data_IF_580773017157
#
_entry.id   IF_580773017157
#
_cell.length_a   1.000
_cell.length_b   1.000
_cell.length_c   1.000
_cell.angle_alpha   90.00
_cell.angle_beta   90.00
_cell.angle_gamma   90.00
#
_symmetry.space_group_name_H-M   'P 1'
#
loop_
_entity.id
_entity.type
_entity.pdbx_description
1 polymer ?
#
# COMPACT_ATOMS: atom_id res chain seq x y z
N UNK A 1 -23.19 -23.08 -9.15
CA UNK A 1 -22.97 -22.47 -8.45
C UNK A 1 -24.19 -21.03 -8.89
N UNK A 2 -24.48 -20.49 -8.03
CA UNK A 2 -25.46 -19.60 -8.32
C UNK A 2 -24.98 -18.46 -9.62
N UNK A 3 -26.06 -18.79 -10.81
CA UNK A 3 -25.64 -17.52 -11.60
C UNK A 3 -26.87 -16.50 -11.84
N UNK A 4 -27.14 -15.24 -12.25
CA UNK A 4 -27.56 -14.55 -11.98
C UNK A 4 -28.05 -14.68 -13.12
N UNK A 5 -29.43 -14.23 -13.21
CA UNK A 5 -30.38 -14.70 -14.99
C UNK A 5 -29.93 -13.10 -15.78
N UNK A 6 -30.67 -13.04 -16.75
CA UNK A 6 -30.26 -12.55 -17.55
C UNK A 6 -31.53 -10.85 -17.21
N UNK A 7 -32.59 -11.36 -16.46
CA UNK A 7 -33.24 -10.33 -16.36
C UNK A 7 -33.12 -9.85 -14.61
N UNK A 8 -32.05 -10.81 -14.10
CA UNK A 8 -31.62 -9.90 -12.50
C UNK A 8 -30.54 -9.15 -13.25
N UNK A 9 -30.04 -9.11 -14.22
CA UNK A 9 -28.96 -8.41 -14.92
C UNK A 9 -29.54 -7.25 -14.98
N UNK A 10 -30.68 -7.13 -15.83
CA UNK A 10 -31.18 -6.04 -16.67
C UNK A 10 -31.89 -4.96 -15.58
N UNK A 11 -32.30 -5.93 -14.43
CA UNK A 11 -32.56 -5.02 -13.32
C UNK A 11 -31.63 -4.51 -12.37
N UNK A 12 -30.24 -5.18 -12.27
CA UNK A 12 -29.40 -4.55 -11.39
C UNK A 12 -28.41 -2.96 -12.73
N UNK A 13 -28.75 -3.48 -13.85
CA UNK A 13 -28.40 -2.41 -14.87
C UNK A 13 -29.40 -1.34 -14.40
N UNK A 14 -30.46 -1.54 -14.46
CA UNK A 14 -31.56 -0.09 -14.51
C UNK A 14 -31.21 0.60 -12.77
N UNK A 15 -30.93 -0.28 -12.19
CA UNK A 15 -30.73 0.64 -10.70
C UNK A 15 -29.30 1.11 -10.64
N UNK A 16 -28.19 1.25 -10.88
CA UNK A 16 -27.00 1.20 -11.23
C UNK A 16 -27.04 2.74 -12.08
N UNK A 17 -26.46 4.02 -11.83
CA UNK A 17 -26.10 5.23 -12.24
C UNK A 17 -24.45 4.92 -13.09
N UNK A 18 -24.18 4.29 -12.38
CA UNK A 18 -22.60 3.92 -13.13
C UNK A 18 -22.64 2.75 -14.65
N UNK A 19 -22.09 2.41 -15.20
CA UNK A 19 -22.23 1.29 -16.38
C UNK A 19 -22.25 -0.08 -15.04
N UNK A 20 -22.37 -1.01 -16.20
CA UNK A 20 -22.29 -2.22 -15.85
C UNK A 20 -21.93 -3.41 -17.19
N UNK A 21 -20.72 -3.65 -17.20
CA UNK A 21 -20.22 -4.16 -17.76
C UNK A 21 -19.83 -5.66 -17.72
N UNK A 22 -20.21 -6.57 -19.06
CA UNK A 22 -20.30 -7.79 -19.07
C UNK A 22 -18.87 -8.16 -19.72
N UNK A 23 -18.56 -9.33 -19.65
CA UNK A 23 -17.46 -9.87 -20.33
C UNK A 23 -17.37 -9.51 -22.06
N UNK A 24 -18.54 -9.18 -22.76
CA UNK A 24 -18.35 -8.87 -24.27
C UNK A 24 -18.46 -7.35 -24.83
N UNK A 25 -18.62 -6.51 -23.27
CA UNK A 25 -19.05 -5.07 -23.41
C UNK A 25 -17.63 -4.46 -23.67
N UNK A 26 -17.18 -3.32 -24.25
CA UNK A 26 -16.43 -2.38 -24.35
C UNK A 26 -15.80 -1.62 -22.85
N UNK A 27 -14.74 -2.12 -23.10
CA UNK A 27 -13.88 -1.38 -21.28
C UNK A 27 -14.07 -2.78 -20.27
N UNK A 28 -14.70 -3.79 -20.75
CA UNK A 28 -14.70 -5.18 -19.89
C UNK A 28 -12.89 -5.50 -19.54
N UNK A 29 -12.19 -5.33 -20.45
CA UNK A 29 -10.85 -6.05 -20.24
C UNK A 29 -9.92 -5.25 -19.71
N UNK A 30 -9.85 -3.73 -19.90
CA UNK A 30 -9.60 -3.00 -19.19
C UNK A 30 -10.06 -2.23 -17.86
N UNK A 31 -11.47 -2.90 -17.46
CA UNK A 31 -11.67 -3.09 -15.76
C UNK A 31 -11.38 -3.65 -15.08
N UNK A 32 -11.61 -5.17 -15.78
CA UNK A 32 -11.10 -5.98 -14.46
C UNK A 32 -9.58 -6.17 -14.67
N UNK A 33 -8.69 -5.49 -15.21
CA UNK A 33 -6.92 -5.61 -14.97
C UNK A 33 -6.50 -5.08 -14.30
N UNK A 34 -6.15 -5.69 -13.50
CA UNK A 34 -5.45 -5.37 -12.08
C UNK A 34 -3.99 -4.73 -11.74
N UNK A 35 -3.00 -4.33 -11.10
CA UNK A 35 -1.79 -3.94 -11.65
C UNK A 35 -1.22 -4.59 -11.61
N UNK A 36 -0.87 -6.25 -11.17
CA UNK A 36 -0.23 -7.60 -11.29
C UNK A 36 -0.86 -8.17 -12.47
N UNK A 37 0.43 -7.76 -13.28
CA UNK A 37 -0.24 -9.07 -15.00
C UNK A 37 -0.29 -10.10 -14.32
N UNK A 38 0.25 -10.55 -13.11
CA UNK A 38 -0.25 -12.38 -13.06
C UNK A 38 -1.38 -12.83 -12.87
N UNK A 39 -2.18 -11.25 -12.81
CA UNK A 39 -3.72 -12.19 -12.60
C UNK A 39 -4.31 -11.36 -13.57
N UNK A 40 -4.99 -12.60 -13.82
CA UNK A 40 -6.06 -12.66 -15.16
C UNK A 40 -7.04 -13.61 -15.06
N UNK A 41 -8.02 -12.68 -13.57
CA UNK A 41 -9.63 -13.20 -13.44
C UNK A 41 -10.87 -12.49 -14.51
N UNK A 42 -11.63 -13.18 -14.54
CA UNK A 42 -12.53 -12.57 -14.93
C UNK A 42 -14.02 -12.69 -14.40
N UNK A 43 -14.19 -11.44 -13.87
CA UNK A 43 -15.66 -11.41 -13.01
C UNK A 43 -17.09 -11.57 -13.81
N UNK A 44 -17.77 -12.12 -13.73
CA UNK A 44 -19.43 -11.94 -14.28
C UNK A 44 -19.81 -11.00 -14.90
N UNK A 45 -19.67 -9.81 -13.83
CA UNK A 45 -20.11 -8.77 -13.91
C UNK A 45 -19.20 -7.69 -13.66
N UNK A 46 -19.04 -6.34 -14.14
CA UNK A 46 -18.32 -5.19 -13.29
C UNK A 46 -19.45 -4.03 -13.18
N UNK A 47 -19.50 -3.54 -11.40
CA UNK A 47 -20.02 -2.32 -12.04
C UNK A 47 -19.14 -1.20 -11.23
N UNK A 48 -19.10 -0.40 -12.26
CA UNK A 48 -18.18 1.10 -12.22
C UNK A 48 -19.33 2.05 -11.36
N UNK A 49 -19.32 1.91 -9.81
CA UNK A 49 -19.93 2.89 -8.96
C UNK A 49 -19.33 4.16 -9.18
N UNK A 50 -20.45 5.25 -9.25
CA UNK A 50 -20.42 6.41 -9.43
C UNK A 50 -20.64 7.25 -7.85
N UNK A 51 -21.36 6.36 -7.09
CA UNK A 51 -21.87 7.13 -5.82
C UNK A 51 -22.64 5.95 -4.62
N UNK A 52 -22.84 6.03 -3.35
CA UNK A 52 -22.49 4.98 -2.50
C UNK A 52 -23.87 4.46 -2.81
N UNK A 53 -24.83 4.99 -3.35
CA UNK A 53 -26.19 4.11 -3.72
C UNK A 53 -25.96 2.80 -5.22
N UNK A 54 -24.66 3.28 -5.98
CA UNK A 54 -24.34 2.08 -6.89
C UNK A 54 -24.28 0.88 -5.83
N UNK A 55 -23.09 1.25 -5.44
CA UNK A 55 -22.72 0.25 -3.62
C UNK A 55 -23.36 -0.49 -3.26
N UNK A 56 -24.05 -0.12 -2.21
CA UNK A 56 -25.76 -0.14 -1.90
C UNK A 56 -26.17 -1.20 -2.78
N UNK A 57 -26.37 -1.25 -4.18
CA UNK A 57 -27.08 -2.04 -5.22
C UNK A 57 -26.36 -3.28 -5.20
N UNK A 58 -24.88 -2.69 -5.79
CA UNK A 58 -24.36 -3.58 -6.30
C UNK A 58 -24.07 -4.72 -4.64
N UNK A 59 -23.71 -4.67 -3.57
CA UNK A 59 -23.82 -5.53 -2.87
C UNK A 59 -24.78 -6.23 -2.32
N UNK A 60 -25.98 -6.07 -2.30
CA UNK A 60 -27.27 -6.36 -1.82
C UNK A 60 -27.46 -7.13 -2.86
N UNK A 61 -27.24 -6.97 -4.40
CA UNK A 61 -27.45 -8.17 -5.43
C UNK A 61 -26.73 -9.18 -5.23
N UNK A 62 -24.83 -8.93 -4.66
CA UNK A 62 -24.07 -10.05 -4.79
C UNK A 62 -24.85 -10.83 -3.41
N UNK A 63 -25.13 -10.46 -2.01
CA UNK A 63 -25.71 -10.58 -1.28
C UNK A 63 -27.03 -11.91 -1.30
N UNK A 64 -28.06 -10.73 -2.28
CA UNK A 64 -28.87 -11.91 -2.37
C UNK A 64 -29.01 -13.05 -3.67
N UNK A 65 -27.80 -13.46 -4.41
CA UNK A 65 -27.68 -13.92 -5.64
C UNK A 65 -26.33 -14.96 -5.01
N UNK A 66 -25.72 -14.67 -4.06
CA UNK A 66 -25.06 -15.52 -3.71
C UNK A 66 -23.45 -15.48 -4.55
N UNK A 67 -23.46 -14.42 -4.63
CA UNK A 67 -21.96 -13.88 -5.78
C UNK A 67 -20.82 -13.80 -5.08
N UNK A 68 -19.81 -14.56 -5.31
CA UNK A 68 -18.36 -13.75 -5.06
C UNK A 68 -18.79 -12.07 -5.45
N UNK A 69 -17.85 -11.40 -4.06
CA UNK A 69 -17.90 -9.70 -4.65
C UNK A 69 -16.49 -9.39 -4.31
N UNK A 70 -15.48 -8.71 -5.42
CA UNK A 70 -14.77 -7.83 -5.17
C UNK A 70 -14.29 -6.61 -5.27
N UNK A 71 -13.67 -5.67 -4.30
CA UNK A 71 -14.02 -4.45 -4.63
C UNK A 71 -12.66 -3.99 -5.18
N UNK A 72 -12.70 -3.15 -5.95
CA UNK A 72 -11.66 -2.23 -6.82
C UNK A 72 -11.38 -1.00 -6.15
N UNK A 73 -10.85 -0.43 -5.93
CA UNK A 73 -10.21 1.14 -5.58
C UNK A 73 -9.01 1.76 -6.86
N UNK A 74 -7.59 1.58 -6.12
CA UNK A 74 -6.71 1.62 -7.23
C UNK A 74 -6.03 0.09 -8.04
N UNK A 75 -6.81 -1.21 -7.46
CA UNK A 75 -6.66 -1.93 -8.29
C UNK A 75 -4.97 -2.43 -7.51
N UNK A 76 -3.85 -2.22 -6.98
CA UNK A 76 -2.68 -2.11 -6.50
C UNK A 76 -2.18 -3.37 -5.67
N UNK A 77 -3.17 -4.20 -5.05
CA UNK A 77 -2.80 -5.23 -4.38
C UNK A 77 -2.16 -6.57 -5.34
N UNK A 78 -0.77 -6.82 -4.57
CA UNK A 78 -0.12 -7.65 -5.29
C UNK A 78 -0.71 -8.71 -5.58
N UNK A 79 -1.38 -9.70 -4.71
CA UNK A 79 -2.50 -11.08 -4.80
C UNK A 79 -3.50 -10.80 -5.39
N UNK A 80 -4.14 -9.42 -6.02
CA UNK A 80 -4.46 -9.61 -7.34
C UNK A 80 -6.54 -9.73 -6.28
N UNK A 81 -6.37 -9.53 -5.07
CA UNK A 81 -7.94 -9.05 -4.16
C UNK A 81 -8.83 -8.30 -4.88
N UNK A 82 -8.21 -7.34 -5.28
CA UNK A 82 -8.94 -6.20 -6.31
C UNK A 82 -9.81 -6.94 -7.53
N UNK A 83 -9.99 -8.15 -8.10
CA UNK A 83 -10.61 -8.89 -8.77
C UNK A 83 -11.54 -10.32 -8.23
N UNK A 84 -12.28 -11.13 -8.81
CA UNK A 84 -12.50 -12.38 -8.76
C UNK A 84 -12.66 -13.14 -10.35
N UNK A 85 -12.90 -14.09 -10.06
CA UNK A 85 -13.93 -15.05 -11.46
C UNK A 85 -15.63 -15.25 -10.74
N UNK A 86 -15.92 -15.17 -11.95
CA UNK A 86 -17.55 -15.62 -12.08
C UNK A 86 -18.42 -14.43 -10.87
N UNK A 87 -17.74 -13.54 -10.18
CA UNK A 87 -18.48 -12.85 -9.41
C UNK A 87 -19.02 -11.53 -9.90
N UNK A 88 -19.29 -10.40 -8.89
CA UNK A 88 -19.22 -9.13 -9.45
C UNK A 88 -18.57 -8.34 -8.98
N UNK A 89 -17.56 -7.41 -9.65
CA UNK A 89 -16.39 -6.50 -9.37
C UNK A 89 -17.27 -5.20 -9.14
N UNK A 90 -16.90 -5.02 -7.92
CA UNK A 90 -17.53 -3.11 -7.67
C UNK A 90 -16.05 -2.21 -7.95
N UNK A 91 -16.77 -1.52 -8.77
CA UNK A 91 -14.86 -0.94 -9.40
C UNK A 91 -15.31 0.43 -9.00
N UNK A 92 -14.36 1.46 -7.87
CA UNK A 92 -14.81 2.39 -7.11
C UNK A 92 -13.91 3.59 -8.23
N UNK A 93 -13.30 2.79 -9.03
CA UNK A 93 -12.18 4.45 -9.59
C UNK A 93 -12.98 5.29 -10.54
N UNK A 94 -14.09 5.32 -10.18
CA UNK A 94 -14.94 7.07 -10.49
C UNK A 94 -15.47 7.45 -9.40
N UNK A 95 -15.36 7.53 -8.53
CA UNK A 95 -15.66 7.70 -7.17
C UNK A 95 -14.29 8.62 -6.52
N UNK A 96 -13.92 9.25 -7.40
CA UNK A 96 -12.32 10.42 -6.99
C UNK A 96 -12.53 11.66 -6.29
N UNK A 97 -13.77 11.70 -5.79
CA UNK A 97 -13.89 13.75 -5.15
C UNK A 97 -12.87 13.43 -4.01
N UNK A 98 -12.14 14.55 -3.76
CA UNK A 98 -11.58 15.08 -2.66
C UNK A 98 -11.92 16.60 -2.41
N UNK A 99 -12.27 16.61 -0.86
CA UNK A 99 -12.53 17.79 0.00
C UNK A 99 -11.83 18.13 0.79
N UNK A 100 -10.60 19.12 0.99
CA UNK A 100 -10.02 19.77 1.92
C UNK A 100 -10.75 20.56 2.76
N UNK A 101 -10.43 20.55 3.85
CA UNK A 101 -10.90 21.84 5.15
C UNK A 101 -9.73 21.96 5.78
N UNK A 102 -9.11 23.50 5.18
CA UNK A 102 -7.50 23.99 5.36
C UNK A 102 -7.96 24.23 6.83
N UNK A 103 -8.59 24.84 7.37
CA UNK A 103 -9.23 24.94 8.76
C UNK A 103 -9.00 24.24 9.78
N UNK A 104 -9.92 23.44 9.55
CA UNK A 104 -9.99 21.76 10.58
C UNK A 104 -8.42 21.05 10.29
N UNK A 105 -7.97 21.72 9.30
CA UNK A 105 -6.50 20.52 8.48
C UNK A 105 -7.12 19.37 8.66
N UNK A 106 -8.38 18.81 7.85
CA UNK A 106 -8.60 17.51 7.21
C UNK A 106 -8.93 17.39 5.97
N UNK A 107 -9.43 15.99 5.43
CA UNK A 107 -9.53 16.02 4.37
C UNK A 107 -10.32 14.82 3.68
N UNK A 108 -11.53 14.81 3.25
CA UNK A 108 -12.37 13.43 2.33
C UNK A 108 -12.35 13.09 1.14
N UNK A 109 -11.97 12.35 0.98
CA UNK A 109 -11.56 11.45 0.10
C UNK A 109 -12.30 10.51 -0.16
N UNK A 110 -12.83 10.11 -1.69
CA UNK A 110 -13.78 9.10 -2.16
C UNK A 110 -12.90 7.73 -1.95
N UNK A 111 -13.67 6.66 -1.93
CA UNK A 111 -12.67 5.14 -2.17
C UNK A 111 -12.37 4.96 -3.25
N UNK A 112 -12.34 5.64 -4.63
CA UNK A 112 -11.64 5.26 -5.31
C UNK A 112 -10.45 6.69 -6.14
N UNK A 113 -10.04 7.32 -5.43
CA UNK A 113 -8.86 8.14 -5.32
C UNK A 113 -7.42 7.31 -5.27
N UNK A 114 -6.64 7.52 -5.95
CA UNK A 114 -5.45 7.20 -5.89
C UNK A 114 -4.46 8.46 -4.89
N UNK A 115 -3.48 8.24 -4.29
CA UNK A 115 -2.62 8.63 -3.48
C UNK A 115 -2.63 10.11 -4.07
N UNK A 116 -1.41 10.58 -4.98
CA UNK A 116 -2.09 11.41 -6.19
C UNK A 116 -3.04 12.66 -6.41
N UNK A 117 -4.10 11.72 -6.22
CA UNK A 117 -5.48 12.48 -6.34
C UNK A 117 -5.32 13.32 -4.83
N UNK A 118 -4.70 13.20 -3.52
CA UNK A 118 -5.51 13.49 -2.36
C UNK A 118 -4.06 14.44 -2.02
N UNK A 119 -3.13 14.07 -2.48
CA UNK A 119 -1.65 14.79 -2.39
C UNK A 119 -1.75 15.97 -3.28
N UNK A 120 -2.61 15.53 -4.25
CA UNK A 120 -2.69 17.30 -4.58
C UNK A 120 -3.69 18.07 -4.34
N UNK A 121 -4.45 17.62 -3.88
CA UNK A 121 -5.38 18.57 -3.27
C UNK A 121 -5.39 19.08 -2.62
N UNK A 122 -4.24 17.97 -1.01
CA UNK A 122 -3.93 18.93 0.26
C UNK A 122 -2.92 19.92 -0.21
N UNK A 123 -1.86 19.66 -1.16
CA UNK A 123 -0.66 20.56 -1.00
C UNK A 123 -1.22 21.79 -1.76
N UNK A 124 -2.42 22.01 -2.29
CA UNK A 124 -3.17 23.55 -2.34
C UNK A 124 -2.82 24.17 -1.50
N UNK A 125 -2.96 23.64 0.03
CA UNK A 125 -2.67 24.16 1.32
C UNK A 125 -2.44 24.11 1.99
N UNK A 126 -0.77 23.19 1.68
CA UNK A 126 0.47 23.23 2.29
C UNK A 126 0.26 22.06 3.66
N UNK A 127 -0.80 21.10 3.02
CA UNK A 127 -1.37 20.00 3.65
C UNK A 127 -0.85 18.64 3.16
N UNK A 128 -0.92 17.79 4.04
CA UNK A 128 -0.95 16.27 3.86
C UNK A 128 -1.09 15.32 4.31
N UNK A 129 -1.80 14.13 4.08
CA UNK A 129 -1.75 12.92 4.27
C UNK A 129 -0.71 11.77 4.64
N UNK A 130 -0.64 10.87 5.66
CA UNK A 130 0.57 9.84 5.90
C UNK A 130 0.49 8.83 4.45
N UNK A 131 0.51 9.05 3.51
CA UNK A 131 0.35 7.86 2.26
C UNK A 131 1.54 7.54 2.07
N UNK A 132 1.23 6.33 0.65
CA UNK A 132 2.45 5.37 0.56
C UNK A 132 3.16 6.34 -0.72
N UNK A 133 4.39 5.43 -1.27
CA UNK A 133 5.11 5.84 -1.89
C UNK A 133 5.09 6.23 -3.03
N UNK A 134 4.55 5.67 -3.99
CA UNK A 134 3.94 5.50 -5.32
C UNK A 134 2.60 6.08 -5.12
N UNK A 135 2.40 7.00 -6.32
CA UNK A 135 1.26 7.98 -6.50
C UNK A 135 0.11 7.54 -6.86
N UNK A 136 0.07 6.54 -7.70
CA UNK A 136 -1.00 5.54 -8.64
C UNK A 136 -1.03 4.75 -7.86
N UNK A 137 -0.97 4.57 -6.58
CA UNK A 137 -1.51 3.39 -5.15
C UNK A 137 -3.20 3.64 -5.10
N UNK A 138 -4.21 3.14 -4.91
CA UNK A 138 -5.70 3.47 -4.34
C UNK A 138 -5.32 3.94 -3.07
N UNK A 139 -5.57 4.71 -2.87
CA UNK A 139 -6.30 4.91 -0.97
C UNK A 139 -6.93 4.45 -0.25
N UNK A 140 -7.66 3.45 -0.53
CA UNK A 140 -8.56 2.87 -0.21
C UNK A 140 -8.14 1.61 0.61
N UNK A 141 -7.27 0.20 -0.08
CA UNK A 141 -6.66 -0.57 -0.07
C UNK A 141 -5.36 -0.27 0.80
N UNK A 142 -4.51 1.12 0.56
CA UNK A 142 -3.37 1.12 1.05
C UNK A 142 -4.22 1.16 3.08
N UNK A 143 -5.06 2.29 3.29
CA UNK A 143 -4.98 2.88 4.49
C UNK A 143 -5.76 1.80 5.11
N UNK A 144 -6.83 0.63 4.77
CA UNK A 144 -7.80 -0.15 5.35
C UNK A 144 -6.53 -1.32 5.95
N UNK A 145 -5.56 -1.36 5.29
CA UNK A 145 -3.64 -2.42 5.54
C UNK A 145 -3.11 -1.71 6.15
N UNK A 146 -3.74 -0.18 6.76
CA UNK A 146 -2.83 0.37 8.12
C UNK A 146 -2.03 1.49 6.45
N UNK A 147 -1.39 1.45 5.90
CA UNK A 147 -0.07 2.24 5.30
C UNK A 147 0.86 3.18 5.65
N UNK A 148 1.67 3.10 4.98
CA UNK A 148 3.23 3.74 5.39
C UNK A 148 3.93 4.29 4.39
N UNK A 149 4.24 5.62 4.42
CA UNK A 149 5.24 6.37 3.37
C UNK A 149 6.15 6.98 4.40
N UNK A 150 6.62 8.38 3.49
CA UNK A 150 7.46 8.98 3.97
C UNK A 150 7.25 9.80 5.21
N UNK A 151 6.10 9.76 5.48
CA UNK A 151 5.51 10.25 6.96
C UNK A 151 5.39 9.70 8.05
N UNK A 152 5.33 8.40 7.39
CA UNK A 152 4.85 7.55 8.66
C UNK A 152 5.63 7.47 10.08
N UNK A 153 7.21 8.13 10.03
CA UNK A 153 7.96 8.92 10.98
C UNK A 153 7.56 9.30 12.29
N UNK A 154 7.14 10.64 11.36
CA UNK A 154 6.23 11.34 12.35
C UNK A 154 4.65 11.78 12.74
N UNK A 155 3.91 10.86 11.48
CA UNK A 155 2.58 10.52 11.68
C UNK A 155 1.98 9.38 12.00
N UNK A 156 2.57 8.58 12.38
CA UNK A 156 2.08 6.75 12.13
C UNK A 156 1.64 5.96 11.29
N UNK A 157 0.94 5.47 10.95
CA UNK A 157 0.25 4.51 9.80
C UNK A 157 -0.69 5.70 9.14
N UNK A 158 -0.97 5.58 7.76
CA UNK A 158 -2.16 6.35 7.50
C UNK A 158 -3.51 6.25 8.69
N UNK A 159 -3.66 4.95 8.54
CA UNK A 159 -5.04 4.84 9.29
C UNK A 159 -4.70 5.34 10.99
N UNK A 160 -3.78 5.73 11.32
CA UNK A 160 -3.27 6.30 12.74
C UNK A 160 -3.55 7.71 12.63
N UNK A 161 -4.02 8.66 10.69
CA UNK A 161 -4.23 9.40 10.61
C UNK A 161 -5.91 9.93 10.28
N UNK A 162 -7.04 8.42 10.43
CA UNK A 162 -8.21 8.55 10.03
C UNK A 162 -9.09 9.10 11.12
N UNK A 163 -9.73 9.84 11.00
CA UNK A 163 -11.20 10.31 11.93
C UNK A 163 -11.69 9.81 11.45
N UNK A 164 -12.97 9.11 10.18
CA UNK A 164 -13.67 8.55 10.26
C UNK A 164 -13.69 7.92 8.86
N UNK A 165 -14.48 6.96 8.70
CA UNK A 165 -14.56 6.38 6.72
C UNK A 165 -16.21 5.99 7.16
N UNK A 166 -16.77 6.09 5.97
CA UNK A 166 -18.35 6.10 5.61
C UNK A 166 -18.18 4.79 4.84
N UNK A 167 -18.42 3.38 5.06
CA UNK A 167 -18.91 2.41 4.77
C UNK A 167 -20.20 1.47 4.44
N UNK A 168 -19.99 1.03 3.58
CA UNK A 168 -21.44 0.22 3.16
C UNK A 168 -21.41 -1.28 3.71
N UNK A 169 -22.08 -2.20 4.60
CA UNK A 169 -22.13 -2.95 5.27
C UNK A 169 -22.57 -4.56 4.27
N UNK A 170 -22.48 -5.60 4.84
CA UNK A 170 -22.83 -6.78 3.99
C UNK A 170 -24.43 -6.69 3.90
N UNK A 171 -25.22 -6.26 4.76
CA UNK A 171 -26.83 -5.89 4.64
C UNK A 171 -27.46 -4.77 4.08
N UNK A 172 -26.03 -4.31 3.35
CA UNK A 172 -26.30 -3.08 2.47
C UNK A 172 -26.44 -1.82 3.24
N UNK A 173 -26.52 -1.66 4.50
CA UNK A 173 -26.62 -0.07 4.99
C UNK A 173 -25.58 0.55 4.82
N UNK A 174 -25.30 1.82 4.47
CA UNK A 174 -23.94 2.82 4.96
C UNK A 174 -24.65 3.90 5.75
N UNK A 175 -23.28 3.92 6.65
CA UNK A 175 -23.25 4.43 7.65
C UNK A 175 -21.78 4.74 7.74
N UNK A 176 -21.45 5.38 8.69
CA UNK A 176 -20.40 6.14 9.25
C UNK A 176 -19.39 5.26 10.46
N UNK A 177 -18.25 5.11 10.55
CA UNK A 177 -17.39 4.61 11.44
C UNK A 177 -16.64 5.77 11.79
N UNK A 178 -16.38 5.80 13.25
CA UNK A 178 -15.74 6.69 13.72
C UNK A 178 -15.70 6.00 15.49
N UNK A 179 -14.31 7.12 15.89
CA UNK A 179 -14.14 6.84 17.38
C UNK A 179 -15.53 7.17 18.00
N UNK A 180 -16.25 7.72 17.78
CA UNK A 180 -17.60 8.14 18.94
C UNK A 180 -18.84 7.28 18.11
N UNK A 181 -18.56 6.58 16.82
CA UNK A 181 -20.02 5.88 16.12
C UNK A 181 -19.62 4.84 15.93
N UNK A 182 -19.80 3.75 15.88
CA UNK A 182 -19.28 1.95 15.41
C UNK A 182 -17.94 1.91 15.20
N UNK A 183 -17.52 2.41 16.59
CA UNK A 183 -16.04 2.48 17.45
C UNK A 183 -15.50 0.94 16.91
N UNK A 184 -16.21 0.29 17.15
CA UNK A 184 -15.49 -1.08 17.10
C UNK A 184 -15.11 -1.61 15.25
N UNK A 185 -16.10 -1.42 14.80
CA UNK A 185 -15.73 -1.19 13.42
C UNK A 185 -14.84 -0.15 12.62
N UNK A 186 -14.79 0.66 13.38
CA UNK A 186 -13.65 1.74 13.05
C UNK A 186 -12.41 1.45 13.41
N UNK A 187 -12.53 0.78 14.51
CA UNK A 187 -11.41 -0.27 14.88
C UNK A 187 -10.81 -1.18 14.08
N UNK A 188 -11.73 -1.96 13.65
CA UNK A 188 -11.38 -3.22 12.46
C UNK A 188 -11.17 -2.04 10.94
N UNK A 189 -11.17 -1.53 10.65
CA UNK A 189 -11.37 -0.58 9.22
C UNK A 189 -9.80 -0.50 9.57
N UNK A 190 -9.00 0.23 11.03
CA UNK A 190 -7.86 0.81 10.57
C UNK A 190 -6.54 -0.54 10.96
N UNK A 191 -6.72 -0.93 10.09
CA UNK A 191 -5.91 -2.02 9.30
C UNK A 191 -6.40 -3.11 9.03
N UNK A 192 -7.78 -4.23 9.75
CA UNK A 192 -7.94 -5.06 9.72
C UNK A 192 -8.57 -5.33 7.76
N UNK A 193 -8.44 -4.15 7.20
CA UNK A 193 -8.45 -4.32 5.52
C UNK A 193 -9.81 -4.50 5.04
N UNK A 194 -9.99 -4.80 3.95
CA UNK A 194 -11.88 -4.92 3.67
C UNK A 194 -12.55 -6.39 3.61
N UNK A 195 -12.28 -6.48 5.05
CA UNK A 195 -13.32 -7.78 5.79
C UNK A 195 -14.50 -6.91 5.92
N UNK A 196 -14.86 -5.94 6.66
CA UNK A 196 -15.91 -5.32 7.43
C UNK A 196 -17.22 -4.82 6.64
N UNK A 197 -16.69 -4.44 5.38
CA UNK A 197 -17.59 -3.82 4.31
C UNK A 197 -16.99 -2.95 2.96
N UNK A 198 -17.78 -2.31 2.56
CA UNK A 198 -17.31 -1.16 1.20
C UNK A 198 -16.54 -0.04 1.57
N UNK A 199 -15.75 0.42 1.96
CA UNK A 199 -15.15 1.25 2.45
C UNK A 199 -15.61 2.32 0.98
N UNK A 200 -16.51 3.43 1.04
CA UNK A 200 -17.00 4.59 0.15
C UNK A 200 -16.10 5.87 0.23
N UNK A 201 -15.55 6.36 1.39
CA UNK A 201 -14.85 7.47 1.64
C UNK A 201 -13.78 7.44 3.02
N UNK A 202 -12.82 8.21 3.08
CA UNK A 202 -12.10 8.52 4.25
C UNK A 202 -12.10 9.88 4.35
N UNK A 203 -11.76 9.83 6.14
CA UNK A 203 -11.52 11.58 6.41
C UNK A 203 -10.41 11.44 7.38
N UNK A 204 -9.41 12.16 6.65
CA UNK A 204 -7.88 11.75 7.50
C UNK A 204 -7.62 13.74 8.27
N UNK A 205 -7.28 13.58 9.34
CA UNK A 205 -6.13 14.70 9.82
C UNK A 205 -5.04 14.67 9.06
N UNK A 206 -4.79 15.86 8.80
CA UNK A 206 -3.70 16.25 7.72
C UNK A 206 -2.59 17.14 8.71
N UNK A 207 -1.31 17.02 8.20
CA UNK A 207 -0.27 17.46 8.91
C UNK A 207 0.50 18.63 7.71
N UNK A 208 0.84 19.40 8.44
CA UNK A 208 0.86 21.00 8.04
C UNK A 208 2.72 20.95 7.38
N UNK A 209 3.00 21.47 6.20
CA UNK A 209 4.30 21.11 5.30
C UNK A 209 4.31 21.51 4.19
N UNK A 210 5.36 21.88 3.43
CA UNK A 210 5.28 22.32 2.42
C UNK A 210 4.84 23.10 1.84
N UNK A 211 4.37 23.45 0.62
CA UNK A 211 4.50 22.93 -0.66
C UNK A 211 5.95 22.01 -1.05
N UNK A 212 7.11 23.15 -0.75
CA UNK A 212 8.15 22.82 -1.05
C UNK A 212 9.18 22.26 0.07
N UNK A 213 10.07 20.66 -0.51
CA UNK A 213 10.57 20.43 0.96
C UNK A 213 12.08 20.08 0.20
N UNK A 214 12.91 19.56 0.99
CA UNK A 214 14.07 18.77 0.33
C UNK A 214 14.21 17.22 0.35
N UNK A 215 13.92 16.28 -0.69
CA UNK A 215 14.07 15.31 -1.08
C UNK A 215 14.76 15.14 -2.28
N UNK A 216 14.31 13.52 -2.96
CA UNK A 216 15.09 12.58 -3.99
C UNK A 216 15.75 11.79 -3.42
N UNK A 217 16.79 11.27 -3.98
CA UNK A 217 17.65 10.47 -3.76
C UNK A 217 19.27 10.58 -4.02
N UNK A 218 19.84 9.43 -3.32
CA UNK A 218 21.46 9.59 -3.45
C UNK A 218 22.33 7.94 -3.90
N UNK A 219 22.67 7.78 -4.64
CA UNK A 219 23.12 6.36 -5.04
C UNK A 219 24.72 6.26 -5.06
N UNK A 220 25.05 4.53 -4.60
CA UNK A 220 26.25 4.73 -4.80
C UNK A 220 26.66 3.05 -5.07
N UNK A 221 27.51 3.04 -5.06
CA UNK A 221 27.63 0.92 -6.37
C UNK A 221 27.94 0.43 -4.66
N UNK A 222 27.01 -1.06 -5.18
CA UNK A 222 26.96 -1.73 -3.96
C UNK A 222 28.08 -2.05 -3.51
N UNK A 223 29.61 -2.09 -4.12
CA UNK A 223 30.70 -2.67 -3.17
C UNK A 223 30.79 -1.28 -2.56
N UNK A 224 30.46 -0.27 -2.10
CA UNK A 224 30.15 0.54 -0.93
C UNK A 224 29.04 0.24 0.29
N UNK A 225 28.60 -0.46 0.31
CA UNK A 225 27.60 -1.15 1.23
C UNK A 225 27.84 -1.10 2.51
N UNK A 226 29.07 -1.69 3.06
CA UNK A 226 28.85 -2.20 4.74
C UNK A 226 29.55 -0.02 4.36
N UNK A 227 30.49 0.83 4.08
CA UNK A 227 30.32 1.81 4.52
C UNK A 227 29.17 2.96 4.13
N UNK A 228 28.43 2.78 3.20
CA UNK A 228 26.92 3.50 3.38
C UNK A 228 26.15 3.08 4.26
N UNK A 229 25.64 1.49 4.53
CA UNK A 229 24.75 1.54 5.75
C UNK A 229 25.53 2.12 7.21
N UNK A 230 26.99 1.80 7.38
CA UNK A 230 27.40 2.66 8.64
C UNK A 230 26.92 3.97 8.72
N UNK A 231 26.64 5.21 7.78
CA UNK A 231 26.89 6.33 7.56
C UNK A 231 25.56 6.55 7.58
N UNK A 232 24.51 5.78 6.75
CA UNK A 232 22.86 6.02 6.73
C UNK A 232 22.14 5.29 8.28
N UNK A 233 22.76 4.43 8.65
CA UNK A 233 22.51 4.14 10.18
C UNK A 233 22.68 4.79 11.57
N UNK A 234 23.89 5.65 11.11
CA UNK A 234 23.87 6.73 11.78
C UNK A 234 23.07 7.89 11.62
N UNK A 235 23.05 8.24 10.07
CA UNK A 235 22.43 9.37 10.13
C UNK A 235 20.69 8.93 10.56
N UNK A 236 20.34 7.61 10.67
CA UNK A 236 19.55 7.88 11.29
C UNK A 236 18.86 7.24 12.52
N UNK A 237 19.67 6.94 13.38
CA UNK A 237 20.07 7.16 14.75
C UNK A 237 19.97 9.06 15.35
N UNK A 238 19.87 10.01 15.05
CA UNK A 238 20.14 11.40 14.78
C UNK A 238 18.79 11.82 13.89
N UNK A 239 18.20 10.93 13.03
CA UNK A 239 17.42 11.48 12.65
C UNK A 239 15.59 12.82 12.86
N UNK A 240 15.34 13.61 13.17
CA UNK A 240 14.54 13.62 12.79
C UNK A 240 12.93 12.98 12.50
N UNK A 241 11.82 13.37 13.46
CA UNK A 241 10.74 12.28 12.87
C UNK A 241 10.30 12.41 11.62
N UNK A 242 10.63 13.75 11.14
CA UNK A 242 10.88 15.00 10.09
C UNK A 242 10.70 14.63 8.52
N UNK A 243 12.16 13.11 8.92
CA UNK A 243 13.36 12.55 7.52
C UNK A 243 12.81 10.94 8.29
N UNK A 244 12.26 11.14 6.29
CA UNK A 244 12.18 9.26 6.17
C UNK A 244 13.49 9.52 4.98
N UNK A 245 14.21 7.74 5.14
CA UNK A 245 15.33 7.88 4.34
C UNK A 245 15.46 6.34 4.40
N UNK A 246 14.52 6.16 3.12
CA UNK A 246 14.34 4.03 2.78
C UNK A 246 15.45 3.69 2.03
N UNK A 247 16.26 2.86 1.82
CA UNK A 247 17.72 2.32 1.25
C UNK A 247 16.85 1.15 0.19
N UNK A 248 17.29 1.30 -1.28
CA UNK A 248 17.03 0.35 -2.15
C UNK A 248 18.50 -0.15 -2.90
N UNK A 249 18.27 -1.31 -2.83
CA UNK A 249 19.22 -2.24 -3.34
C UNK A 249 18.76 -2.88 -4.29
N UNK A 250 19.21 -2.23 -5.79
CA UNK A 250 18.69 -2.78 -6.99
C UNK A 250 19.94 -2.72 -8.10
N UNK A 251 19.27 -3.11 -9.34
CA UNK A 251 20.38 -2.79 -10.97
C UNK A 251 19.90 -1.14 -10.67
N UNK A 252 21.04 -0.46 -11.17
CA UNK A 252 21.13 0.70 -12.06
C UNK A 252 20.02 0.83 -12.87
N UNK A 253 19.05 1.61 -12.87
CA UNK A 253 18.31 2.00 -14.03
C UNK A 253 19.38 2.87 -15.02
N UNK A 254 18.56 2.48 -16.33
CA UNK A 254 19.95 3.83 -17.67
C UNK A 254 18.89 5.14 -17.27
N UNK A 255 19.10 6.02 -16.02
CA UNK A 255 18.07 6.66 -16.04
C UNK A 255 19.66 8.50 -15.82
N UNK A 256 18.78 9.09 -16.50
CA UNK A 256 20.29 10.72 -16.56
C UNK A 256 20.88 11.06 -15.45
N UNK A 257 20.36 10.89 -14.66
CA UNK A 257 20.93 10.91 -12.69
C UNK A 257 21.96 10.12 -12.18
N UNK A 258 22.30 9.01 -13.01
CA UNK A 258 23.34 7.86 -12.61
C UNK A 258 24.24 8.21 -13.44
N UNK A 259 25.34 8.09 -13.09
CA UNK A 259 27.03 7.70 -13.87
C UNK A 259 26.43 6.04 -14.82
N UNK A 260 27.24 6.87 -16.19
CA UNK A 260 26.27 5.55 -17.34
C UNK A 260 26.89 4.54 -17.31
N UNK A 261 28.52 4.30 -16.74
CA UNK A 261 29.01 2.91 -16.14
C UNK A 261 28.30 2.45 -14.92
N UNK A 262 27.43 2.69 -14.44
CA UNK A 262 26.93 1.60 -13.18
C UNK A 262 25.36 1.64 -13.37
N UNK A 263 24.98 2.15 -15.10
CA UNK A 263 24.04 1.23 -15.64
C UNK A 263 23.60 -0.15 -15.55
N UNK A 264 22.80 -0.88 -15.42
CA UNK A 264 22.51 -2.34 -15.43
C UNK A 264 23.13 -3.10 -14.39
N UNK A 265 23.85 -2.60 -13.52
CA UNK A 265 24.78 -3.17 -11.91
C UNK A 265 24.13 -3.09 -10.96
N UNK A 266 24.63 -3.42 -9.93
CA UNK A 266 24.14 -3.67 -8.56
C UNK A 266 24.85 -1.92 -7.90
N UNK A 267 23.48 -1.11 -7.19
CA UNK A 267 23.69 0.09 -6.56
C UNK A 267 22.59 -0.08 -5.22
N UNK A 268 23.38 0.83 -4.48
CA UNK A 268 22.14 1.03 -3.22
C UNK A 268 22.12 2.27 -3.53
N UNK A 269 20.64 3.17 -3.33
CA UNK A 269 20.37 4.30 -3.26
C UNK A 269 19.75 4.58 -2.29
N UNK A 270 19.24 5.47 -1.75
CA UNK A 270 18.84 5.76 -0.23
C UNK A 270 18.17 7.46 -0.97
N UNK A 271 16.56 7.27 -0.56
CA UNK A 271 15.71 8.10 -0.62
C UNK A 271 16.02 8.95 0.05
N UNK A 272 15.49 10.45 0.45
CA UNK A 272 15.44 11.03 1.32
C UNK A 272 14.50 12.27 1.07
N UNK A 273 13.71 12.31 2.42
CA UNK A 273 12.13 13.17 2.21
C UNK A 273 12.58 13.58 3.68
N UNK A 274 12.54 15.33 3.43
CA UNK A 274 12.47 16.15 4.99
C UNK A 274 11.52 16.78 4.71
N UNK A 275 10.41 16.65 5.48
CA UNK A 275 9.21 17.34 6.21
C UNK A 275 9.29 18.69 6.83
N UNK A 276 10.52 18.50 7.55
CA UNK A 276 10.82 19.70 8.56
C UNK A 276 11.80 21.03 7.61
N UNK A 277 11.90 22.48 8.80
CA UNK A 277 12.55 23.00 8.93
C UNK A 277 13.89 22.64 7.50
N UNK A 278 14.06 23.80 6.25
CA UNK A 278 14.86 23.74 5.45
C UNK A 278 16.27 23.83 6.29
N UNK A 279 16.72 24.80 6.59
CA UNK A 279 17.88 24.78 7.12
C UNK A 279 18.41 22.97 8.23
N UNK A 280 17.56 22.60 8.78
CA UNK A 280 17.84 21.04 9.01
C UNK A 280 17.67 20.30 7.88
N UNK A 281 17.15 20.29 6.93
CA UNK A 281 16.98 19.40 5.99
C UNK A 281 18.38 19.57 5.30
N UNK A 282 18.68 20.65 5.02
CA UNK A 282 19.78 21.14 4.26
C UNK A 282 21.23 20.21 5.25
N UNK A 283 21.30 20.37 6.21
CA UNK A 283 22.18 19.64 7.15
C UNK A 283 22.17 18.06 6.84
N UNK A 284 21.22 17.55 7.09
CA UNK A 284 21.14 16.02 6.98
C UNK A 284 21.13 15.86 5.47
N UNK A 285 20.24 16.40 4.55
CA UNK A 285 21.35 16.23 3.10
C UNK A 285 22.71 16.37 2.69
N UNK A 286 23.50 17.00 3.35
CA UNK A 286 24.14 17.32 3.28
C UNK A 286 25.67 16.48 3.95
N UNK A 287 25.11 15.63 4.82
CA UNK A 287 25.78 14.22 5.59
C UNK A 287 25.05 13.29 4.80
N UNK A 288 24.84 13.19 4.09
CA UNK A 288 24.12 12.27 3.46
C UNK A 288 25.13 12.10 1.77
N UNK A 289 25.06 13.21 1.02
CA UNK A 289 25.89 13.45 -0.07
C UNK A 289 27.49 13.91 0.07
N UNK A 290 28.15 13.90 1.06
CA UNK A 290 29.15 13.93 1.46
C UNK A 290 29.42 12.35 1.64
N UNK A 291 28.55 11.45 1.73
CA UNK A 291 28.89 10.01 2.09
C UNK A 291 29.74 9.13 1.04
N UNK A 292 31.32 9.26 1.36
CA UNK A 292 31.59 8.19 -0.21
C UNK A 292 31.85 8.92 -1.48
N UNK A 293 31.56 8.31 -2.31
CA UNK A 293 31.60 8.83 -3.51
C UNK A 293 30.39 8.29 -4.37
N UNK A 294 29.32 9.44 -4.63
CA UNK A 294 27.71 9.00 -5.02
C UNK A 294 27.86 8.78 -6.64
N UNK A 295 27.39 7.93 -7.04
CA UNK A 295 27.47 7.85 -8.22
C UNK A 295 25.83 8.18 -9.28
N UNK A 296 25.56 9.08 -8.31
CA UNK A 296 24.18 9.90 -8.60
C UNK A 296 23.61 10.22 -7.44
N UNK A 297 23.02 11.65 -8.01
CA UNK A 297 22.28 12.56 -6.78
C UNK A 297 20.87 13.21 -7.39
N UNK A 298 19.95 13.31 -7.14
CA UNK A 298 18.58 14.24 -7.54
C UNK A 298 17.73 15.01 -6.37
N UNK A 299 19.13 14.96 -5.19
CA UNK A 299 18.27 15.16 -3.68
C UNK A 299 18.46 16.95 -3.85
N UNK A 300 17.33 17.53 -3.84
CA UNK A 300 17.10 18.92 -4.50
C UNK A 300 16.05 19.66 -3.79
N UNK A 301 15.13 21.30 -4.01
CA UNK A 301 14.11 21.53 -3.39
C UNK A 301 13.32 20.76 -4.19
N UNK A 302 12.10 20.52 -4.10
CA UNK A 302 11.32 19.69 -4.96
C UNK A 302 9.37 20.43 -4.23
N UNK A 303 8.25 19.78 -5.03
CA UNK A 303 6.95 19.49 -4.33
C UNK A 303 7.31 18.90 -3.80
N UNK A 304 6.38 18.55 -2.40
CA UNK A 304 6.38 17.04 -2.45
C UNK A 304 5.17 16.10 -2.95
N UNK A 305 4.48 16.69 -3.83
CA UNK A 305 3.61 16.30 -4.60
C UNK A 305 4.84 15.28 -5.96
N UNK A 306 5.70 16.51 -6.21
CA UNK A 306 7.18 15.83 -7.15
C UNK A 306 7.60 14.35 -6.27
N UNK A 307 7.56 14.53 -5.18
CA UNK A 307 8.41 13.16 -4.82
C UNK A 307 7.68 12.36 -4.40
N UNK A 308 6.29 12.34 -3.69
CA UNK A 308 5.19 11.42 -3.89
C UNK A 308 5.33 10.51 -5.62
N UNK A 309 5.39 11.17 -6.80
CA UNK A 309 5.51 10.60 -8.11
C UNK A 309 6.72 9.94 -8.22
N UNK A 310 8.16 10.09 -7.75
CA UNK A 310 9.02 9.79 -7.89
C UNK A 310 9.20 8.66 -8.26
N UNK A 311 8.85 7.32 -7.70
CA UNK A 311 8.73 6.17 -8.05
C UNK A 311 8.20 5.49 -8.68
N UNK A 312 6.82 6.39 -9.16
CA UNK A 312 5.67 6.01 -10.10
C UNK A 312 5.90 5.18 -11.02
N UNK A 313 7.41 5.38 -12.00
CA UNK A 313 7.59 4.99 -13.12
C UNK A 313 8.70 3.45 -12.92
N UNK A 314 8.83 3.32 -12.17
CA UNK A 314 9.49 1.85 -11.33
C UNK A 314 8.25 0.57 -11.21
N UNK A 315 6.97 0.82 -10.65
CA UNK A 315 5.57 0.09 -10.70
C UNK A 315 4.64 0.19 -10.84
N UNK A 316 5.09 0.43 -12.97
CA UNK A 316 3.84 0.32 -13.79
C UNK A 316 3.28 -0.61 -13.81
N UNK A 317 1.49 -0.28 -13.88
CA UNK A 317 0.38 -1.62 -14.19
C UNK A 317 1.38 -1.92 -15.22
N UNK A 318 0.54 -3.65 -15.22
CA UNK A 318 0.92 -4.54 -16.42
C UNK A 318 2.60 -5.05 -16.21
N UNK A 319 3.13 -5.08 -15.69
CA UNK A 319 4.21 -5.85 -14.89
C UNK A 319 3.63 -6.80 -14.37
N UNK A 320 4.68 -7.79 -14.30
CA UNK A 320 4.10 -8.83 -13.62
C UNK A 320 5.23 -8.72 -11.77
N UNK A 321 4.62 -9.25 -11.19
CA UNK A 321 5.03 -8.55 -9.44
C UNK A 321 4.77 -9.76 -8.69
N UNK A 322 5.91 -9.91 -7.76
CA UNK A 322 6.15 -11.27 -7.00
C UNK A 322 6.79 -10.39 -5.52
N UNK A 323 6.01 -10.24 -4.33
CA UNK A 323 6.76 -9.80 -3.36
C UNK A 323 6.88 -10.37 -1.80
N UNK A 324 7.52 -10.22 -1.11
CA UNK A 324 7.96 -10.77 0.21
C UNK A 324 8.38 -9.95 1.15
N UNK A 325 8.05 -9.59 2.44
CA UNK A 325 8.25 -8.73 3.53
C UNK A 325 8.56 -9.16 5.08
N UNK A 326 9.07 -8.99 5.57
CA UNK A 326 9.14 -8.72 6.79
C UNK A 326 8.76 -7.56 7.96
N UNK A 327 8.58 -7.20 9.00
CA UNK A 327 8.95 -6.40 9.94
C UNK A 327 9.97 -7.03 10.56
N UNK A 328 11.08 -5.65 10.68
CA UNK A 328 12.20 -6.03 11.59
C UNK A 328 12.26 -4.93 12.95
N UNK A 329 12.71 -5.50 13.86
CA UNK A 329 12.92 -4.94 15.13
C UNK A 329 13.95 -3.47 14.96
N UNK A 330 15.01 -3.59 14.05
CA UNK A 330 16.07 -2.72 13.75
C UNK A 330 16.88 -3.24 12.59
N UNK A 331 17.95 -2.42 11.73
CA UNK A 331 18.88 -2.50 10.57
C UNK A 331 20.01 -3.18 11.55
N UNK A 332 20.41 -4.27 11.13
CA UNK A 332 21.76 -4.77 10.81
C UNK A 332 22.39 -4.87 10.10
N UNK A 333 23.99 -4.81 10.23
CA UNK A 333 24.84 -5.08 9.50
C UNK A 333 24.64 -5.85 8.02
N UNK A 334 24.38 -7.60 9.14
CA UNK A 334 24.02 -8.37 8.36
C UNK A 334 23.11 -8.71 7.38
N UNK A 335 22.19 -8.22 8.12
CA UNK A 335 20.98 -8.22 7.30
C UNK A 335 21.10 -7.61 6.10
N UNK A 336 21.75 -6.47 5.90
CA UNK A 336 22.24 -5.63 4.94
C UNK A 336 23.29 -5.92 3.67
N UNK A 337 24.28 -6.76 4.38
CA UNK A 337 25.17 -7.40 3.68
C UNK A 337 24.34 -8.54 2.99
N UNK A 338 23.32 -9.52 3.67
CA UNK A 338 22.58 -10.60 3.01
C UNK A 338 22.01 -9.96 1.70
N UNK A 339 20.92 -8.59 2.12
CA UNK A 339 20.42 -8.05 1.29
C UNK A 339 21.11 -7.34 0.11
N UNK A 340 22.27 -6.90 0.02
CA UNK A 340 23.33 -6.67 -0.99
C UNK A 340 23.65 -7.60 -1.75
N UNK A 341 23.82 -9.00 -1.15
CA UNK A 341 24.79 -10.25 -1.73
C UNK A 341 23.05 -10.65 -2.65
N UNK A 342 21.55 -10.71 -2.00
CA UNK A 342 20.73 -11.07 -3.18
C UNK A 342 20.46 -9.81 -4.30
N UNK A 343 21.35 -8.79 -3.94
CA UNK A 343 20.77 -7.89 -5.02
C UNK A 343 21.60 -7.92 -6.39
N UNK A 344 22.92 -8.07 -5.48
CA UNK A 344 24.02 -8.47 -7.33
C UNK A 344 23.96 -10.06 -7.76
N UNK A 345 22.35 -10.47 -7.32
CA UNK A 345 21.30 -11.55 -7.94
C UNK A 345 20.91 -11.29 -8.62
N UNK A 346 20.30 -10.13 -8.38
CA UNK A 346 18.57 -9.84 -9.24
C UNK A 346 18.95 -10.11 -10.85
N UNK A 347 17.92 -10.92 -11.15
CA UNK A 347 17.49 -11.27 -12.91
C UNK A 347 17.08 -10.16 -13.48
N UNK A 348 16.08 -9.55 -12.71
CA UNK A 348 15.21 -8.48 -13.55
C UNK A 348 16.12 -7.13 -13.32
N UNK A 349 16.34 -6.15 -14.31
CA UNK A 349 16.22 -4.88 -13.93
C UNK A 349 15.49 -4.04 -12.93
N UNK A 350 14.17 -4.52 -12.65
CA UNK A 350 12.60 -4.29 -12.03
C UNK A 350 12.59 -4.51 -10.59
N UNK A 351 13.63 -5.19 -10.42
CA UNK A 351 13.33 -6.07 -8.81
C UNK A 351 14.45 -5.08 -8.28
N UNK A 352 13.87 -5.28 -6.93
CA UNK A 352 15.07 -4.77 -5.72
C UNK A 352 14.69 -5.22 -4.40
N UNK A 353 15.45 -4.69 -3.34
CA UNK A 353 15.42 -5.37 -1.98
C UNK A 353 14.97 -3.79 -1.19
N UNK A 354 13.87 -3.80 -0.59
CA UNK A 354 14.22 -2.28 0.07
C UNK A 354 13.72 -2.43 1.42
N UNK A 355 14.47 -1.63 2.05
CA UNK A 355 14.50 -1.22 3.49
C UNK A 355 14.20 0.31 3.89
N UNK A 356 12.57 -0.09 4.73
CA UNK A 356 12.36 1.41 5.03
C UNK A 356 11.74 1.15 6.54
N UNK A 357 12.97 2.53 6.84
CA UNK A 357 12.49 2.70 8.39
C UNK A 357 11.44 3.26 8.91
N UNK A 358 10.80 2.90 9.83
CA UNK A 358 9.21 3.40 9.73
C UNK A 358 9.00 3.26 11.73
N UNK A 359 10.16 3.40 12.56
CA UNK A 359 10.48 3.80 13.62
C UNK A 359 9.45 5.17 14.24
N UNK A 360 9.27 5.53 15.21
CA UNK A 360 8.67 6.69 15.45
C UNK A 360 7.50 7.11 16.16
N UNK A 361 6.56 7.86 15.75
CA UNK A 361 4.96 7.99 16.07
C UNK A 361 4.27 6.61 16.11
N UNK A 362 4.94 5.77 14.95
CA UNK A 362 3.71 4.29 15.01
C UNK A 362 4.04 3.79 16.67
N UNK A 363 5.34 3.54 17.11
CA UNK A 363 5.62 2.98 18.50
C UNK A 363 5.49 3.77 19.90
N UNK A 364 4.70 4.84 19.32
CA UNK A 364 3.92 5.83 20.78
C UNK A 364 2.79 5.25 21.14
N UNK A 365 1.94 4.39 20.47
CA UNK A 365 0.42 3.77 20.30
C UNK A 365 0.84 2.52 20.50
N UNK A 366 -0.41 1.92 21.64
CA UNK A 366 -0.34 0.83 22.04
C UNK A 366 -0.49 0.14 21.08
N UNK A 367 -0.20 -1.50 20.96
CA UNK A 367 -0.30 -2.44 19.99
C UNK A 367 -1.81 -2.75 19.72
N UNK A 368 -2.32 -2.74 20.46
CA UNK A 368 -4.16 -2.71 20.12
C UNK A 368 -5.02 -1.20 19.82
N UNK A 369 -3.78 -0.12 19.62
CA UNK A 369 -4.76 1.23 19.08
C UNK A 369 -6.15 0.85 17.95
N UNK A 370 -5.18 0.23 17.41
CA UNK A 370 -6.46 -0.20 16.20
C UNK A 370 -5.82 -1.86 15.63
N UNK A 371 -6.58 -1.73 14.25
CA UNK A 371 -6.18 -3.52 14.40
C UNK A 371 -4.85 -3.66 13.55
N UNK A 372 -4.09 -2.85 12.67
CA UNK A 372 -2.91 -2.94 12.67
C UNK A 372 -1.74 -2.98 13.34
N UNK A 373 -1.38 -3.77 13.67
CA UNK A 373 -0.29 -4.85 14.24
C UNK A 373 1.26 -4.62 14.50
N UNK A 374 1.86 -5.16 15.05
CA UNK A 374 3.39 -5.16 14.89
C UNK A 374 4.12 -3.11 15.17
N UNK A 375 3.39 -2.58 16.40
CA UNK A 375 3.49 -1.59 16.57
C UNK A 375 5.07 -1.24 17.40
N UNK A 376 5.84 -2.28 17.89
CA UNK A 376 7.23 -2.98 18.10
C UNK A 376 8.25 -2.69 17.20
N UNK A 377 7.94 -2.61 16.02
CA UNK A 377 8.50 -2.51 14.34
C UNK A 377 9.42 -1.48 14.22
N UNK A 378 10.53 -1.54 14.40
CA UNK A 378 11.60 -0.24 13.63
C UNK A 378 11.32 -0.27 12.34
N UNK A 379 11.46 -1.27 11.63
CA UNK A 379 11.64 -1.36 10.07
C UNK A 379 10.71 -2.25 9.20
N UNK A 380 10.37 -2.13 7.88
CA UNK A 380 10.06 -3.08 7.47
C UNK A 380 11.53 -3.23 6.00
N UNK A 381 11.41 -4.77 5.50
CA UNK A 381 12.39 -5.26 4.41
C UNK A 381 10.82 -5.38 3.39
N UNK A 382 10.88 -4.76 2.13
CA UNK A 382 10.62 -6.11 0.85
C UNK A 382 11.54 -6.09 0.14
N UNK A 383 11.07 -7.24 -0.58
CA UNK A 383 11.82 -7.78 -1.74
C UNK A 383 10.40 -7.81 -2.83
N UNK A 384 11.07 -6.86 -3.27
CA UNK A 384 10.17 -6.76 -4.32
C UNK A 384 10.57 -7.19 -5.98
N UNK A 385 10.21 -8.75 -6.14
CA UNK A 385 10.60 -9.15 -7.43
C UNK A 385 9.02 -8.45 -8.48
N UNK A 386 9.92 -7.70 -9.80
CA UNK A 386 9.12 -7.64 -11.06
C UNK A 386 9.76 -7.75 -12.43
N UNK A 387 9.09 -8.35 -12.81
CA UNK A 387 9.36 -8.75 -14.37
C UNK A 387 8.45 -8.18 -15.47
N UNK A 388 9.04 -8.83 -16.89
CA UNK A 388 7.95 -8.44 -18.25
C UNK A 388 6.96 -9.67 -18.62
N UNK A 389 7.72 -10.68 -18.46
CA UNK A 389 7.59 -11.78 -19.20
C UNK A 389 7.16 -12.98 -18.35
N UNK A 390 6.37 -13.82 -18.70
CA UNK A 390 5.48 -14.94 -18.04
C UNK A 390 6.75 -16.12 -18.20
N UNK A 391 7.48 -16.53 -19.10
CA UNK A 391 8.74 -17.17 -18.93
C UNK A 391 9.69 -17.42 -17.83
N UNK A 392 9.98 -15.80 -17.20
CA UNK A 392 10.95 -15.39 -16.61
C UNK A 392 10.20 -15.43 -15.35
N UNK A 393 8.51 -15.60 -15.33
CA UNK A 393 7.95 -16.11 -13.33
C UNK A 393 8.65 -16.84 -12.29
N UNK A 394 8.99 -18.61 -12.89
CA UNK A 394 9.92 -18.69 -11.87
C UNK A 394 11.22 -18.54 -11.39
N UNK A 395 12.17 -18.00 -12.39
CA UNK A 395 13.41 -17.69 -11.58
C UNK A 395 13.25 -16.41 -11.12
N UNK A 396 12.16 -15.64 -10.92
CA UNK A 396 11.97 -14.33 -10.47
C UNK A 396 11.30 -14.74 -9.00
N UNK A 397 10.81 -15.26 -9.12
CA UNK A 397 9.81 -16.04 -7.48
C UNK A 397 11.01 -16.68 -7.05
N UNK A 398 11.76 -17.83 -7.42
CA UNK A 398 12.54 -18.32 -7.02
C UNK A 398 13.75 -17.46 -5.72
N UNK A 399 13.73 -16.16 -6.68
CA UNK A 399 15.12 -15.62 -6.30
C UNK A 399 14.21 -14.58 -4.82
N UNK A 400 13.24 -14.16 -5.05
CA UNK A 400 12.70 -13.33 -4.13
C UNK A 400 12.21 -14.56 -2.32
N UNK A 401 11.78 -16.14 -3.14
CA UNK A 401 11.96 -16.20 -2.43
C UNK A 401 13.37 -16.82 -1.30
N UNK A 402 14.06 -17.31 -2.08
CA UNK A 402 15.57 -17.05 -1.34
C UNK A 402 16.02 -16.37 -0.48
N UNK A 403 15.94 -14.90 -1.08
CA UNK A 403 16.23 -14.03 -0.44
C UNK A 403 15.49 -13.21 0.63
N UNK A 404 13.84 -13.46 0.94
CA UNK A 404 13.38 -14.07 2.20
C UNK A 404 13.07 -14.79 2.83
N UNK A 405 13.85 -16.22 2.91
CA UNK A 405 14.54 -17.10 3.50
C UNK A 405 15.46 -16.74 4.46
N UNK A 406 16.32 -15.87 4.19
CA UNK A 406 18.05 -15.59 4.25
C UNK A 406 18.02 -14.37 4.85
N UNK A 407 16.46 -13.95 4.70
CA UNK A 407 17.08 -12.20 5.87
C UNK A 407 15.57 -13.13 7.11
N UNK A 408 14.59 -13.56 6.66
CA UNK A 408 13.88 -14.37 7.79
C UNK A 408 13.95 -14.07 8.97
N UNK A 409 15.38 -14.74 9.48
CA UNK A 409 15.83 -14.54 10.81
C UNK A 409 15.77 -13.37 11.61
N UNK A 410 15.90 -12.40 10.53
CA UNK A 410 16.09 -10.88 11.64
C UNK A 410 14.95 -10.01 11.56
N UNK A 411 13.71 -11.19 11.59
CA UNK A 411 11.89 -10.79 11.25
C UNK A 411 11.70 -10.66 12.91
N UNK A 412 10.98 -9.55 13.62
CA UNK A 412 9.66 -10.22 14.50
C UNK A 412 8.82 -11.20 14.43
N UNK A 413 9.09 -12.07 12.69
CA UNK A 413 7.85 -12.79 12.85
C UNK A 413 6.62 -12.23 12.40
N UNK A 414 6.57 -11.03 12.39
CA UNK A 414 5.10 -10.51 11.38
C UNK A 414 5.97 -9.71 9.89
N UNK A 415 4.41 -9.37 9.57
CA UNK A 415 4.54 -8.92 7.76
C UNK A 415 3.52 -7.52 7.70
N UNK A 416 3.82 -6.84 6.80
CA UNK A 416 2.77 -6.15 6.78
C UNK A 416 1.45 -6.63 5.71
N UNK A 417 0.46 -6.62 5.79
CA UNK A 417 -0.64 -7.31 5.38
C UNK A 417 -0.68 -6.80 3.82
N UNK A 418 -0.57 -5.62 3.25
CA UNK A 418 -0.42 -5.23 1.82
C UNK A 418 0.40 -5.87 1.30
N UNK A 419 1.34 -6.63 1.62
CA UNK A 419 2.81 -6.80 0.92
C UNK A 419 2.38 -8.27 0.35
N UNK A 420 1.02 -8.92 1.51
CA UNK A 420 1.03 -10.81 1.40
C UNK A 420 0.66 -11.02 0.05
N UNK A 421 1.59 -11.94 -0.68
CA UNK A 421 1.12 -12.48 -1.88
C UNK A 421 -0.22 -13.66 -1.93
N UNK A 422 -0.21 -14.30 -2.88
CA UNK A 422 -1.63 -15.43 -2.79
C UNK A 422 -1.59 -16.35 -2.41
N UNK A 423 -0.26 -16.79 -2.74
CA UNK A 423 -0.02 -18.13 -1.76
C UNK A 423 0.50 -17.82 -0.01
N UNK A 424 0.72 -16.78 0.49
CA UNK A 424 0.56 -16.76 1.91
C UNK A 424 -0.80 -16.87 3.02
N UNK A 425 -0.73 -17.94 3.08
CA UNK A 425 -2.26 -18.33 3.82
C UNK A 425 -1.89 -17.77 4.86
N UNK A 426 -3.10 -18.64 6.23
CA UNK A 426 -3.96 -18.47 7.15
C UNK A 426 -2.61 -17.66 8.41
N UNK A 427 -1.63 -18.56 8.78
CA UNK A 427 -0.87 -18.34 9.05
C UNK A 427 0.05 -16.92 9.05
N UNK A 428 0.07 -16.45 8.10
CA UNK A 428 1.02 -15.00 7.84
C UNK A 428 -0.45 -14.08 7.95
N UNK A 429 -1.15 -14.40 7.61
CA UNK A 429 -2.30 -13.62 8.18
C UNK A 429 -2.32 -13.42 9.76
N UNK A 430 -2.60 -13.84 10.28
CA UNK A 430 -2.52 -14.16 12.12
C UNK A 430 -1.02 -13.30 12.17
N UNK A 431 -0.44 -13.73 11.58
CA UNK A 431 1.39 -12.60 11.93
C UNK A 431 1.06 -11.35 11.90
N UNK A 432 0.33 -10.93 10.62
CA UNK A 432 0.06 -9.78 10.58
C UNK A 432 -0.87 -8.30 11.65
N UNK A 433 -1.29 -9.41 12.29
CA UNK A 433 -2.70 -8.82 12.99
C UNK A 433 -1.98 -8.85 14.71
N UNK A 434 -1.13 -10.50 14.74
CA UNK A 434 -0.26 -10.93 16.65
C UNK A 434 -2.22 -10.67 16.99
N UNK A 435 -1.78 -10.58 18.44
CA UNK A 435 -3.19 -10.60 19.36
C UNK A 435 -4.28 -9.94 19.05
N UNK A 436 -4.28 -8.81 18.07
CA UNK A 436 -5.48 -8.12 17.48
C UNK A 436 -6.36 -8.75 16.36
N UNK A 437 -5.71 -10.40 16.28
CA UNK A 437 -6.67 -11.40 15.01
C UNK A 437 -7.84 -11.47 15.87
N UNK A 438 -8.19 -11.96 16.72
CA UNK A 438 -8.90 -12.59 17.95
C UNK A 438 -10.44 -11.58 17.57
N UNK A 439 -10.01 -10.07 18.11
CA UNK A 439 -10.55 -9.09 18.00
C UNK A 439 -11.41 -8.89 16.48
N UNK A 440 -10.77 -9.14 15.66
CA UNK A 440 -10.80 -8.96 14.26
C UNK A 440 -12.07 -10.23 14.17
N UNK A 441 -11.71 -11.16 13.83
CA UNK A 441 -13.06 -12.57 14.32
C UNK A 441 -14.29 -12.18 14.50
N UNK A 442 -14.10 -11.38 15.53
CA UNK A 442 -15.55 -11.08 16.37
C UNK A 442 -16.42 -9.57 15.45
N UNK A 443 -15.24 -8.55 15.31
CA UNK A 443 -15.93 -7.88 14.35
C UNK A 443 -16.31 -8.28 13.39
N UNK A 444 -15.53 -9.39 12.72
CA UNK A 444 -15.71 -9.84 11.19
C UNK A 444 -17.51 -10.36 11.75
N UNK A 445 -18.02 -11.04 12.75
CA UNK A 445 -19.11 -11.87 12.82
C UNK A 445 -19.95 -11.18 13.18
N UNK A 446 -19.90 -10.34 13.69
CA UNK A 446 -20.90 -8.35 14.09
C UNK A 446 -21.31 -8.13 12.62
N UNK A 447 -20.72 -7.91 11.85
CA UNK A 447 -20.97 -6.87 10.67
C UNK A 447 -20.71 -7.41 9.52
N UNK A 448 -20.15 -9.00 9.13
CA UNK A 448 -20.26 -9.44 7.95
C UNK A 448 -20.55 -11.07 8.35
N UNK A 449 -21.07 -11.67 9.00
CA UNK A 449 -21.41 -12.89 9.19
C UNK A 449 -21.87 -14.22 8.45
N UNK A 450 -21.96 -13.77 7.84
CA UNK A 450 -22.24 -14.35 6.31
C UNK A 450 -21.10 -14.39 5.29
N UNK A 451 -20.02 -13.89 5.88
CA UNK A 451 -18.77 -13.99 5.30
C UNK A 451 -18.82 -13.46 3.31
N UNK A 452 -19.37 -12.06 3.64
CA UNK A 452 -19.63 -12.20 2.19
C UNK A 452 -18.23 -11.00 1.53
N UNK A 453 -17.31 -10.56 1.95
CA UNK A 453 -16.45 -9.68 2.03
C UNK A 453 -15.61 -10.57 2.36
N UNK A 454 -15.19 -11.79 1.35
CA UNK A 454 -13.97 -13.05 1.75
C UNK A 454 -13.13 -12.65 0.09
N UNK A 455 -13.21 -12.05 -0.22
CA UNK A 455 -12.16 -11.75 -1.05
C UNK A 455 -11.14 -10.77 -1.07
N UNK A 456 -10.49 -11.03 0.23
CA UNK A 456 -9.21 -10.36 0.80
C UNK A 456 -8.47 -11.02 1.68
N UNK A 457 -7.46 -11.13 2.39
CA UNK A 457 -6.91 -11.76 3.00
C UNK A 457 -8.09 -11.92 4.74
N UNK A 458 -8.86 -12.74 4.06
CA UNK A 458 -9.91 -13.13 5.09
C UNK A 458 -9.34 -13.45 6.39
N UNK A 459 -10.63 -12.92 7.01
CA UNK A 459 -10.66 -13.32 8.33
C UNK A 459 -11.97 -13.76 8.57
N UNK A 460 -12.48 -14.93 8.51
CA UNK A 460 -13.68 -15.88 8.56
C UNK A 460 -14.09 -15.29 10.12
N UNK A 461 -15.43 -15.19 10.26
CA UNK A 461 -16.16 -15.22 11.25
C UNK A 461 -16.55 -16.70 12.30
N UNK A 462 -16.64 -16.54 13.13
CA UNK A 462 -16.61 -17.80 13.92
C UNK A 462 -17.48 -18.50 13.51
N UNK A 463 -17.64 -20.17 13.13
CA UNK A 463 -18.28 -21.20 12.66
C UNK A 463 -18.28 -21.33 11.13
N UNK A 464 -17.21 -20.31 10.78
CA UNK A 464 -17.67 -20.68 9.17
C UNK A 464 -16.09 -21.81 8.81
N UNK A 465 -16.06 -22.35 9.62
CA UNK A 465 -14.90 -23.31 8.81
C UNK A 465 -15.38 -24.52 8.00
#
# INVERSE_FOLDING_TARGET
>A
MASANSKSIDELRARLRGPLLLPDDAGYDDSRTVWNAMIDRRPAMIARCLGVADVITGVRFASEHGLPISIKGGGHNVAGLATCDNGLMLDMSLMRGVLVNPRSRTAHAQAGCLLGDVDRETQVHGLAAPLGFVSNTGIAGLTLGGGFGYLTRKCGWTSDCLLSVDVVTADGRALRASEKENSDLFWGLRGGGGNFGVATAFEYRLDAFGPEIIAGAVAWRASDADRVFEIWHRLLADAPPALSCPMVLRLAPPAPWLAKEVHGKPVIVVLFCHTGPSSEAEKFAARLKNLGSPVGDVLQRRSFVSQQSLLDATQPKGRRYYWKSEFLPRFERELVAKAAEHAGRIGSPHSGIILFPIDGALNRLPENHSAVGNRDAGAVINITASWEKAVDDKANIEWARKAWQDVRRFSTGGTYINFLTEEEGHDRTHAAYRDNYQRLVEIKARWDSGNLFRINKNIAPRGAE
#
